data_IF_999135312996
#
_entry.id   IF_999135312996
#
_cell.length_a   1.000
_cell.length_b   1.000
_cell.length_c   1.000
_cell.angle_alpha   90.00
_cell.angle_beta   90.00
_cell.angle_gamma   90.00
#
_symmetry.space_group_name_H-M   'P 1'
#
loop_
_entity.id
_entity.type
_entity.pdbx_description
1 polymer ?
#
# COMPACT_ATOMS: atom_id res chain seq x y z
N UNK A 1 -3.30 -18.33 48.88
CA UNK A 1 -4.04 -18.89 47.73
C UNK A 1 -4.02 -18.61 46.53
N UNK A 2 -4.73 -19.47 45.21
CA UNK A 2 -4.06 -18.28 43.73
C UNK A 2 -5.41 -17.80 44.24
N UNK A 3 -5.11 -16.47 43.52
CA UNK A 3 -6.10 -15.32 42.77
C UNK A 3 -6.64 -16.22 41.63
N UNK A 4 -8.31 -16.54 41.80
CA UNK A 4 -9.14 -16.69 41.03
C UNK A 4 -9.77 -15.65 40.01
N UNK A 5 -9.25 -15.08 39.43
CA UNK A 5 -9.52 -14.07 38.32
C UNK A 5 -10.59 -14.35 37.10
N UNK A 6 -12.09 -13.90 37.27
CA UNK A 6 -12.36 -13.77 36.03
C UNK A 6 -12.31 -12.74 35.05
N UNK A 7 -12.31 -13.14 33.68
CA UNK A 7 -12.96 -12.48 32.74
C UNK A 7 -14.18 -12.05 32.55
N UNK A 8 -14.88 -10.61 32.55
CA UNK A 8 -16.16 -9.87 32.50
C UNK A 8 -16.24 -9.43 31.06
N UNK A 9 -16.84 -9.40 29.94
CA UNK A 9 -17.09 -8.74 29.43
C UNK A 9 -18.49 -8.00 29.09
N UNK A 10 -18.45 -6.53 29.28
CA UNK A 10 -19.65 -5.81 29.86
C UNK A 10 -19.86 -4.90 28.09
N UNK A 11 -21.07 -4.89 27.93
CA UNK A 11 -22.02 -4.16 26.68
C UNK A 11 -22.30 -3.15 27.46
N UNK A 12 -21.86 -1.60 26.77
CA UNK A 12 -22.75 -0.78 27.14
C UNK A 12 -23.44 0.37 25.41
N UNK A 13 -24.22 0.47 25.62
CA UNK A 13 -25.57 0.35 24.47
C UNK A 13 -25.70 1.76 25.03
N UNK A 14 -24.92 3.26 24.61
CA UNK A 14 -25.12 4.67 24.80
C UNK A 14 -26.11 5.61 24.03
N UNK A 15 -26.73 4.73 22.89
CA UNK A 15 -27.56 5.49 22.06
C UNK A 15 -28.62 4.41 21.30
N UNK A 16 -29.59 5.06 20.75
CA UNK A 16 -30.51 4.09 19.65
C UNK A 16 -29.80 3.11 18.59
N UNK A 17 -29.77 2.02 18.89
CA UNK A 17 -29.27 0.97 17.56
C UNK A 17 -30.67 0.50 16.86
N UNK A 18 -30.54 0.75 15.67
CA UNK A 18 -31.53 0.48 14.56
C UNK A 18 -31.51 -1.25 14.38
N UNK A 19 -30.55 -1.70 14.27
CA UNK A 19 -29.92 -3.21 14.18
C UNK A 19 -28.44 -3.20 14.28
N UNK A 20 -27.82 -4.37 14.64
CA UNK A 20 -27.03 -5.02 15.01
C UNK A 20 -26.52 -6.08 15.74
N UNK A 21 -25.19 -6.91 15.44
CA UNK A 21 -24.67 -7.88 16.05
C UNK A 21 -23.17 -7.86 16.54
N UNK A 22 -23.55 -8.59 17.86
CA UNK A 22 -21.96 -8.83 18.70
C UNK A 22 -21.76 -9.97 18.57
N UNK A 23 -20.59 -10.44 17.57
CA UNK A 23 -20.07 -11.59 18.44
C UNK A 23 -18.67 -11.55 18.71
N UNK A 24 -18.27 -12.83 19.97
CA UNK A 24 -17.41 -13.00 20.41
C UNK A 24 -16.96 -14.57 19.93
N UNK A 25 -15.58 -14.86 19.60
CA UNK A 25 -15.65 -15.94 19.78
C UNK A 25 -13.81 -16.51 20.06
N UNK A 26 -13.31 -17.34 20.24
CA UNK A 26 -12.28 -17.82 20.64
C UNK A 26 -11.40 -17.41 21.53
N UNK A 27 -12.28 -17.54 22.81
CA UNK A 27 -11.84 -16.48 23.93
C UNK A 27 -10.53 -17.42 24.98
N UNK A 28 -8.97 -17.24 24.75
CA UNK A 28 -8.24 -17.88 25.43
C UNK A 28 -7.37 -16.74 26.78
N UNK A 29 -6.52 -17.25 27.21
CA UNK A 29 -5.64 -16.68 28.19
C UNK A 29 -4.64 -17.02 28.17
N UNK A 30 -3.59 -16.54 28.62
CA UNK A 30 -1.97 -17.05 28.63
C UNK A 30 -1.20 -16.46 30.12
N UNK A 31 -0.81 -17.08 30.83
CA UNK A 31 0.03 -16.16 31.85
C UNK A 31 1.69 -15.78 31.30
N UNK A 32 1.45 -14.43 31.67
CA UNK A 32 2.51 -13.38 31.09
C UNK A 32 1.62 -12.22 31.03
N UNK A 33 2.74 -11.08 30.09
CA UNK A 33 2.11 -9.86 29.62
C UNK A 33 1.81 -10.14 28.28
N UNK A 34 0.79 -9.49 27.73
CA UNK A 34 -0.17 -10.12 26.35
C UNK A 34 0.96 -10.04 25.39
N UNK A 35 1.17 -11.19 24.41
CA UNK A 35 1.95 -10.81 23.07
C UNK A 35 1.41 -10.09 22.92
N UNK A 36 2.28 -8.83 21.91
CA UNK A 36 1.94 -7.78 21.09
C UNK A 36 1.08 -7.71 19.86
N UNK A 37 0.17 -7.32 19.68
CA UNK A 37 -1.02 -7.30 18.48
C UNK A 37 -0.15 -7.99 17.68
N UNK A 38 -1.16 -9.11 17.05
CA UNK A 38 -0.15 -9.38 15.58
C UNK A 38 -0.16 -8.38 14.59
N UNK A 39 -0.70 -6.86 14.86
CA UNK A 39 -0.88 -5.91 14.14
C UNK A 39 -0.26 -5.36 14.96
N UNK A 40 0.70 -4.14 14.69
CA UNK A 40 1.66 -3.14 15.03
C UNK A 40 0.64 -1.99 14.17
N UNK A 41 -0.52 -1.22 14.93
CA UNK A 41 -0.75 -0.18 14.32
C UNK A 41 -0.74 0.89 14.58
N UNK A 42 0.14 1.13 16.09
CA UNK A 42 1.05 2.45 16.70
C UNK A 42 0.10 3.38 17.68
N UNK A 43 -1.36 2.74 17.59
CA UNK A 43 -2.35 3.71 18.63
C UNK A 43 -2.41 2.82 20.01
N UNK A 44 -1.85 1.76 20.54
CA UNK A 44 -1.70 1.12 21.90
C UNK A 44 -0.98 2.24 22.31
N UNK A 45 -0.80 1.67 23.43
CA UNK A 45 0.11 3.29 24.65
C UNK A 45 1.12 1.94 25.10
N UNK A 46 1.76 1.14 23.90
CA UNK A 46 3.51 0.62 23.93
C UNK A 46 3.96 1.25 22.40
N UNK A 47 3.82 2.48 22.55
CA UNK A 47 4.57 3.55 21.56
C UNK A 47 4.36 2.73 20.15
N UNK A 48 5.95 1.88 20.12
CA UNK A 48 6.51 1.24 18.93
C UNK A 48 6.08 0.15 18.75
N UNK A 49 5.69 -0.74 19.62
CA UNK A 49 5.87 -2.21 19.37
C UNK A 49 6.55 -3.12 19.59
N UNK A 50 7.82 -2.62 20.44
CA UNK A 50 8.50 -3.45 20.43
C UNK A 50 10.11 -3.04 19.70
N UNK A 51 10.14 -2.46 18.75
CA UNK A 51 10.62 -1.80 17.34
C UNK A 51 11.82 -1.24 18.24
N UNK A 52 13.16 -1.78 17.68
CA UNK A 52 14.68 -0.87 18.65
C UNK A 52 15.28 -0.10 17.51
N UNK A 53 15.49 0.96 17.15
CA UNK A 53 16.09 1.98 16.79
C UNK A 53 18.06 2.06 16.58
N UNK A 54 18.08 1.98 15.36
CA UNK A 54 19.55 2.08 14.80
C UNK A 54 20.15 3.45 15.74
N UNK A 55 21.43 3.46 16.79
CA UNK A 55 21.98 4.36 17.52
C UNK A 55 22.69 5.52 16.10
N UNK A 56 23.31 4.69 14.99
CA UNK A 56 23.48 5.54 14.34
C UNK A 56 22.53 6.29 13.23
N UNK A 57 21.06 6.13 13.80
CA UNK A 57 20.56 7.17 12.81
C UNK A 57 20.93 8.74 12.23
N UNK A 58 20.45 8.68 11.40
CA UNK A 58 20.77 10.19 10.92
C UNK A 58 19.42 11.24 11.68
N UNK A 59 18.45 10.78 11.54
CA UNK A 59 16.84 10.85 12.35
C UNK A 59 16.50 9.92 12.75
N UNK A 60 15.89 10.18 14.16
CA UNK A 60 15.04 8.92 14.85
C UNK A 60 13.79 9.15 14.32
N UNK A 61 13.23 7.39 13.95
CA UNK A 61 11.89 7.29 14.35
C UNK A 61 10.57 7.89 15.16
N UNK A 62 9.47 8.15 15.29
CA UNK A 62 8.35 8.53 16.08
C UNK A 62 7.32 8.02 15.57
N UNK A 63 6.43 8.25 16.94
CA UNK A 63 5.35 7.61 16.70
C UNK A 63 4.61 9.30 16.81
N UNK A 64 3.79 9.53 15.69
CA UNK A 64 2.78 10.10 15.32
C UNK A 64 1.45 10.17 14.66
N UNK A 65 0.88 11.20 15.01
CA UNK A 65 -0.42 11.51 14.54
C UNK A 65 -0.64 12.60 13.53
N UNK A 66 -1.87 12.78 12.59
CA UNK A 66 -1.93 13.58 11.89
C UNK A 66 -2.32 15.27 12.28
N UNK A 67 -2.37 15.16 14.08
CA UNK A 67 -2.37 16.41 14.73
C UNK A 67 -1.23 16.72 15.08
N UNK A 68 -0.09 16.49 14.68
CA UNK A 68 1.13 16.22 15.47
C UNK A 68 1.65 17.55 13.95
N UNK A 69 2.34 18.96 14.73
CA UNK A 69 2.70 20.04 13.90
C UNK A 69 3.72 20.17 13.26
N UNK A 70 4.45 18.84 13.90
CA UNK A 70 5.74 18.67 13.18
C UNK A 70 6.10 17.91 12.14
N UNK A 71 4.99 16.90 12.14
CA UNK A 71 4.63 16.54 10.47
C UNK A 71 4.98 17.85 9.47
N UNK A 72 5.80 16.85 8.35
CA UNK A 72 5.87 17.84 7.11
C UNK A 72 4.59 17.60 6.30
N UNK A 73 3.52 16.71 6.43
CA UNK A 73 2.45 16.20 5.79
C UNK A 73 1.29 15.66 6.42
N UNK A 74 -0.07 16.50 7.03
CA UNK A 74 -0.61 16.24 7.50
C UNK A 74 -1.34 15.14 6.75
N UNK A 75 -1.50 14.12 7.42
CA UNK A 75 -2.40 12.93 6.95
C UNK A 75 -3.08 11.94 8.29
N UNK A 76 -4.13 11.49 7.91
CA UNK A 76 -5.02 10.45 8.53
C UNK A 76 -4.12 9.46 8.76
N UNK A 77 -4.32 8.30 9.83
CA UNK A 77 -3.69 7.56 9.86
C UNK A 77 -4.40 6.06 9.16
N UNK A 78 -3.59 5.39 8.59
CA UNK A 78 -4.78 3.80 7.87
C UNK A 78 -5.34 3.13 8.76
N UNK A 79 -5.09 2.93 10.27
CA UNK A 79 -5.85 1.80 11.36
C UNK A 79 -7.48 2.56 10.89
N UNK A 80 -7.43 3.38 12.21
CA UNK A 80 -8.59 4.84 11.96
C UNK A 80 -9.17 5.32 11.20
N UNK A 81 -8.76 5.82 10.38
CA UNK A 81 -8.96 6.89 8.75
C UNK A 81 -9.03 7.78 9.64
N UNK A 82 -8.53 8.27 10.53
CA UNK A 82 -8.18 9.73 11.30
C UNK A 82 -6.98 10.63 11.40
N UNK A 83 -7.21 12.11 11.79
CA UNK A 83 -5.79 12.76 12.00
C UNK A 83 -5.39 11.99 13.73
N UNK A 84 -6.17 11.51 14.22
CA UNK A 84 -5.52 11.23 15.85
C UNK A 84 -5.25 9.95 15.74
N UNK A 85 -5.53 9.35 14.76
CA UNK A 85 -4.81 7.93 15.25
C UNK A 85 -3.33 8.09 14.83
N UNK A 86 -2.18 7.00 15.04
CA UNK A 86 -0.83 7.39 15.09
C UNK A 86 -0.36 6.58 13.99
N UNK A 87 0.45 6.51 13.56
CA UNK A 87 1.54 5.46 12.89
C UNK A 87 3.29 6.04 12.89
N UNK A 88 3.81 5.05 12.34
CA UNK A 88 5.63 5.58 12.63
C UNK A 88 5.92 6.26 11.39
N UNK A 89 6.08 7.27 12.55
CA UNK A 89 6.99 8.52 11.04
C UNK A 89 8.21 8.21 11.14
N UNK A 90 8.64 9.52 10.37
CA UNK A 90 10.26 9.86 9.85
C UNK A 90 10.56 10.61 8.94
N UNK A 91 10.86 11.93 9.45
CA UNK A 91 10.65 13.42 8.66
C UNK A 91 11.89 14.03 8.12
N UNK A 92 12.88 14.54 7.06
CA UNK A 92 13.30 14.92 6.85
C UNK A 92 13.43 16.42 6.53
N UNK A 93 13.99 17.31 6.98
CA UNK A 93 13.92 19.13 6.86
C UNK A 93 15.22 19.85 6.37
N UNK A 94 15.77 18.94 5.32
CA UNK A 94 16.96 19.60 4.50
C UNK A 94 17.47 18.83 5.07
N UNK A 95 18.63 18.06 4.34
CA UNK A 95 19.61 16.93 4.69
C UNK A 95 20.60 17.92 3.95
N UNK A 96 22.17 17.66 4.51
CA UNK A 96 23.04 18.35 4.35
C UNK A 96 23.74 18.26 3.37
N UNK A 97 24.47 19.35 2.45
CA UNK A 97 24.66 18.74 1.03
C UNK A 97 25.92 18.20 0.93
N UNK A 98 25.57 16.56 -0.31
CA UNK A 98 26.80 15.97 -0.86
C UNK A 98 26.74 14.91 0.78
N UNK A 99 25.57 14.44 1.17
CA UNK A 99 25.73 13.83 2.33
C UNK A 99 24.62 13.14 1.59
N UNK A 100 24.52 11.68 1.71
CA UNK A 100 22.93 10.88 2.19
C UNK A 100 22.70 10.74 3.76
N UNK A 101 21.57 10.81 3.99
CA UNK A 101 20.89 10.15 5.24
C UNK A 101 20.63 9.08 5.49
N UNK A 102 20.73 8.01 6.58
CA UNK A 102 20.30 6.93 6.53
C UNK A 102 19.92 6.03 7.64
N UNK A 103 18.13 5.95 7.93
CA UNK A 103 17.56 5.60 9.35
C UNK A 103 17.09 4.58 9.44
N UNK A 104 17.41 3.70 10.27
CA UNK A 104 16.69 2.47 10.56
C UNK A 104 15.90 1.87 11.57
N UNK A 105 14.85 0.91 11.83
CA UNK A 105 14.19 0.70 12.69
C UNK A 105 13.92 -0.99 12.39
N UNK A 106 14.26 -2.14 14.13
CA UNK A 106 14.04 -2.89 13.94
C UNK A 106 12.63 -3.23 14.50
N UNK A 107 12.18 -4.37 13.62
CA UNK A 107 10.76 -4.82 14.52
C UNK A 107 11.71 -6.41 15.32
N UNK A 108 10.50 -6.34 16.72
CA UNK A 108 11.10 -7.38 17.46
C UNK A 108 11.72 -8.49 16.89
N UNK A 109 12.90 -9.46 17.30
CA UNK A 109 13.36 -10.98 16.91
C UNK A 109 12.53 -11.98 17.13
N UNK A 110 12.77 -12.65 16.28
CA UNK A 110 11.99 -14.08 15.49
C UNK A 110 12.99 -15.03 15.50
N UNK A 111 12.40 -15.99 16.41
CA UNK A 111 13.50 -17.15 16.47
C UNK A 111 12.83 -18.13 14.82
N UNK A 112 13.92 -18.97 14.19
CA UNK A 112 14.01 -19.74 13.04
C UNK A 112 12.18 -20.43 13.55
N UNK A 113 11.88 -20.78 11.97
CA UNK A 113 10.61 -21.38 11.75
C UNK A 113 10.61 -22.29 11.02
N UNK A 114 10.15 -23.54 10.80
CA UNK A 114 10.04 -24.33 9.46
C UNK A 114 8.59 -23.63 8.63
N UNK A 115 7.90 -22.78 9.03
CA UNK A 115 6.75 -22.23 8.31
C UNK A 115 7.69 -20.37 7.63
N UNK A 116 7.33 -20.27 6.52
CA UNK A 116 7.20 -19.18 6.19
C UNK A 116 6.55 -18.30 7.41
N UNK A 117 7.08 -16.70 7.22
CA UNK A 117 6.27 -15.94 7.97
C UNK A 117 5.98 -14.95 6.12
N UNK A 118 4.69 -13.96 6.51
CA UNK A 118 4.49 -12.99 5.65
C UNK A 118 4.55 -11.48 6.33
N UNK A 119 5.20 -10.49 5.72
CA UNK A 119 5.25 -9.31 6.19
C UNK A 119 4.10 -8.36 5.69
N UNK A 120 3.32 -7.69 6.22
CA UNK A 120 2.33 -6.82 5.53
C UNK A 120 2.53 -5.33 6.13
N UNK A 121 2.65 -4.43 5.53
CA UNK A 121 2.50 -2.96 6.44
C UNK A 121 2.03 -2.30 5.26
N UNK A 122 1.54 -1.00 5.75
CA UNK A 122 0.78 -0.28 5.30
C UNK A 122 2.01 1.10 4.95
N UNK A 123 2.69 1.85 4.07
CA UNK A 123 3.07 3.32 4.14
C UNK A 123 2.59 4.36 3.43
N UNK A 124 3.26 4.96 3.22
CA UNK A 124 3.02 6.73 2.78
C UNK A 124 4.54 7.51 2.90
N UNK A 125 4.51 7.91 1.44
CA UNK A 125 5.89 8.96 1.19
C UNK A 125 5.22 9.76 0.84
N UNK A 126 5.54 11.43 1.42
CA UNK A 126 5.48 12.13 0.94
C UNK A 126 6.92 13.05 0.77
N UNK A 127 7.24 13.27 -0.70
CA UNK A 127 8.95 14.09 -0.62
C UNK A 127 8.86 14.91 -1.99
N UNK A 128 9.85 15.67 -1.81
CA UNK A 128 10.48 16.54 -3.21
C UNK A 128 11.54 16.01 -3.49
N UNK A 129 12.20 15.67 -2.72
CA UNK A 129 13.55 15.17 -3.46
C UNK A 129 13.70 13.11 -3.48
N UNK A 130 14.86 12.62 -3.86
CA UNK A 130 15.12 11.34 -4.10
C UNK A 130 15.01 10.87 -2.41
N UNK A 131 14.02 9.74 -2.06
CA UNK A 131 13.74 9.63 -1.06
C UNK A 131 13.08 7.80 -1.18
N UNK A 132 13.76 6.84 -0.49
CA UNK A 132 13.94 5.70 -0.64
C UNK A 132 13.44 5.01 0.96
N UNK A 133 12.00 4.21 0.97
CA UNK A 133 11.86 3.10 1.54
C UNK A 133 12.11 1.61 1.31
N UNK A 134 13.32 1.36 2.43
CA UNK A 134 13.85 -0.04 1.87
C UNK A 134 13.39 -1.28 3.15
N UNK A 135 13.02 -2.58 2.77
CA UNK A 135 12.86 -3.42 4.17
C UNK A 135 13.70 -4.50 3.78
N UNK A 136 14.41 -5.07 4.86
CA UNK A 136 15.41 -5.60 4.73
C UNK A 136 15.28 -6.55 5.91
N UNK A 137 16.29 -8.10 5.88
CA UNK A 137 16.10 -9.08 6.32
C UNK A 137 17.99 -8.64 7.84
N UNK A 138 17.41 -8.32 8.87
CA UNK A 138 18.54 -8.45 9.53
C UNK A 138 18.85 -10.12 10.29
N UNK A 139 19.85 -10.46 10.08
CA UNK A 139 20.25 -11.76 10.99
C UNK A 139 21.67 -11.78 11.61
N UNK A 140 21.85 -12.73 12.35
CA UNK A 140 23.57 -12.94 13.01
C UNK A 140 24.30 -12.77 12.04
N UNK A 141 24.23 -12.47 10.74
CA UNK A 141 24.98 -12.51 9.55
C UNK A 141 25.57 -11.49 8.60
N UNK A 142 24.36 -10.50 9.03
CA UNK A 142 24.26 -9.21 8.99
C UNK A 142 22.44 -9.16 8.19
N UNK A 143 22.90 -7.85 7.50
CA UNK A 143 21.81 -7.58 6.63
C UNK A 143 21.53 -8.22 5.27
N UNK A 144 20.40 -8.55 4.96
CA UNK A 144 20.30 -9.18 3.64
C UNK A 144 20.20 -8.23 2.34
N UNK A 145 20.11 -8.50 1.02
CA UNK A 145 19.34 -7.62 0.14
C UNK A 145 17.81 -7.49 0.32
N UNK A 146 17.91 -6.13 0.39
CA UNK A 146 16.38 -5.57 0.41
C UNK A 146 15.20 -6.90 -0.40
N UNK A 147 14.56 -6.88 0.88
CA UNK A 147 13.06 -7.77 0.70
C UNK A 147 12.52 -7.01 -0.05
N UNK A 148 11.96 -5.44 0.16
CA UNK A 148 10.99 -4.64 -1.21
C UNK A 148 11.41 -3.62 -0.58
N UNK A 149 11.45 -3.08 -1.68
CA UNK A 149 11.93 -1.51 -1.55
C UNK A 149 11.26 -0.40 -2.58
N UNK A 150 11.02 1.02 -2.27
CA UNK A 150 10.11 2.33 -2.95
C UNK A 150 10.94 3.65 -3.33
N UNK A 151 11.01 4.11 -4.01
CA UNK A 151 11.90 5.27 -4.46
C UNK A 151 10.94 6.45 -4.67
N UNK A 152 9.65 6.66 -5.03
CA UNK A 152 8.51 7.56 -5.56
C UNK A 152 7.36 7.42 -4.65
N UNK A 153 7.46 8.83 -4.20
CA UNK A 153 6.28 9.18 -3.70
C UNK A 153 4.82 9.14 -4.41
N UNK A 154 4.11 8.57 -3.72
CA UNK A 154 2.53 7.55 -4.50
C UNK A 154 1.57 8.47 -4.02
N UNK A 155 1.49 10.06 -4.30
CA UNK A 155 0.24 10.59 -4.22
C UNK A 155 -0.04 10.81 -2.29
N UNK A 156 -1.02 10.71 -2.69
CA UNK A 156 -2.25 11.58 -0.78
C UNK A 156 -2.25 9.70 0.05
N UNK A 157 -2.27 8.69 -0.56
CA UNK A 157 -2.80 7.79 -0.56
C UNK A 157 -1.73 6.99 0.31
N UNK A 158 -2.21 6.13 1.31
CA UNK A 158 -1.91 5.05 1.72
C UNK A 158 -1.73 3.55 0.79
N UNK A 159 -0.43 2.97 0.68
CA UNK A 159 -0.15 1.81 -0.05
C UNK A 159 0.02 0.78 0.71
N UNK A 160 -0.37 -0.48 0.75
CA UNK A 160 0.15 -1.53 1.15
C UNK A 160 1.51 -2.12 0.40
N UNK A 161 2.11 -3.05 1.07
CA UNK A 161 3.24 -3.84 0.97
C UNK A 161 3.37 -5.21 1.63
N UNK A 162 3.76 -5.94 0.92
CA UNK A 162 3.62 -7.54 1.78
C UNK A 162 4.70 -8.33 1.05
N UNK A 163 5.44 -9.22 1.85
CA UNK A 163 6.51 -10.04 1.29
C UNK A 163 6.79 -10.74 1.97
N UNK A 164 6.93 -12.03 1.31
CA UNK A 164 7.28 -13.90 2.25
C UNK A 164 8.29 -13.34 2.96
N UNK A 165 8.69 -14.16 4.45
CA UNK A 165 9.95 -14.59 4.94
C UNK A 165 10.22 -15.59 5.11
N UNK A 166 11.27 -16.46 4.78
CA UNK A 166 11.91 -18.32 5.11
C UNK A 166 13.25 -17.88 5.72
N UNK A 167 12.45 -18.30 6.92
CA UNK A 167 14.18 -18.29 7.93
C UNK A 167 14.08 -19.39 9.19
N UNK A 168 15.25 -20.67 8.93
CA UNK A 168 14.90 -21.97 9.12
C UNK A 168 15.63 -22.37 9.82
N UNK A 169 16.88 -21.47 10.44
CA UNK A 169 17.99 -22.08 10.94
C UNK A 169 18.81 -20.91 12.04
N UNK A 170 18.27 -19.71 11.40
CA UNK A 170 18.58 -18.46 11.99
C UNK A 170 18.11 -17.45 12.43
N UNK A 171 17.44 -16.26 13.64
CA UNK A 171 17.09 -15.42 14.12
C UNK A 171 16.94 -14.17 13.54
N UNK A 172 15.76 -13.78 12.92
CA UNK A 172 15.38 -12.37 12.13
C UNK A 172 15.03 -11.58 12.49
N UNK A 173 14.75 -10.01 11.71
CA UNK A 173 14.35 -8.86 12.40
C UNK A 173 13.77 -8.83 11.11
N UNK A 174 13.01 -7.90 10.84
CA UNK A 174 12.35 -6.72 9.43
C UNK A 174 13.05 -5.87 9.86
N UNK A 175 14.04 -4.93 9.60
CA UNK A 175 14.64 -4.01 9.40
C UNK A 175 13.91 -2.78 7.98
N UNK A 176 13.11 -1.84 8.89
CA UNK A 176 12.48 -0.83 7.84
C UNK A 176 13.69 0.43 7.71
N UNK A 177 14.01 0.66 6.78
CA UNK A 177 15.39 1.89 6.24
C UNK A 177 15.16 3.02 5.44
N UNK A 178 14.77 3.79 5.93
CA UNK A 178 14.58 5.75 4.93
C UNK A 178 16.13 5.58 4.31
N UNK A 179 16.41 5.83 3.29
CA UNK A 179 17.39 6.07 2.62
C UNK A 179 16.64 7.99 2.01
N UNK A 180 17.65 8.20 2.44
CA UNK A 180 17.07 10.27 1.63
C UNK A 180 18.75 10.94 1.12
N UNK A 181 18.82 10.99 -0.31
CA UNK A 181 19.91 11.97 -0.60
C UNK A 181 20.23 13.51 -0.48
N UNK A 182 21.00 14.43 -1.46
CA UNK A 182 21.60 15.36 -0.40
C UNK A 182 20.68 16.61 -0.96
N UNK A 183 20.41 17.33 -0.64
CA UNK A 183 19.37 18.46 -0.33
C UNK A 183 17.99 17.92 0.29
N UNK A 184 17.57 16.83 1.01
CA UNK A 184 16.63 16.04 0.89
C UNK A 184 15.67 16.50 1.84
N UNK A 185 14.29 16.21 0.93
CA UNK A 185 12.63 17.14 2.14
C UNK A 185 12.12 16.38 1.99
N UNK A 186 11.31 15.20 2.65
CA UNK A 186 9.91 14.25 2.76
C UNK A 186 9.97 13.92 4.21
N UNK A 187 8.69 12.98 4.06
CA UNK A 187 8.61 12.72 4.97
C UNK A 187 7.91 10.90 4.48
N UNK A 188 8.41 9.76 5.65
CA UNK A 188 7.77 8.56 5.39
C UNK A 188 6.80 8.17 6.94
N UNK A 189 5.78 7.88 6.58
CA UNK A 189 4.98 7.09 7.62
C UNK A 189 4.41 5.51 7.08
N UNK A 190 4.72 4.43 8.34
CA UNK A 190 4.29 3.33 8.52
C UNK A 190 3.55 2.96 9.07
N UNK A 191 2.07 1.99 9.02
CA UNK A 191 1.36 2.07 9.66
C UNK A 191 0.98 0.27 9.45
N UNK A 192 0.32 -0.02 10.77
CA UNK A 192 -1.16 -1.85 10.70
C UNK A 192 0.45 -2.49 10.37
N UNK A 193 1.69 -3.07 11.11
CA UNK A 193 2.95 -3.99 10.32
C UNK A 193 2.21 -5.01 11.11
N UNK A 194 2.46 -6.35 10.43
CA UNK A 194 1.60 -7.43 10.66
C UNK A 194 2.70 -8.66 10.04
N UNK A 195 3.21 -9.31 10.46
CA UNK A 195 3.89 -10.25 10.70
C UNK A 195 3.00 -12.22 11.26
N UNK A 196 2.88 -12.69 10.16
CA UNK A 196 2.48 -13.70 10.45
C UNK A 196 2.74 -14.98 10.04
N UNK A 197 2.86 -16.06 10.14
CA UNK A 197 3.25 -17.20 9.93
C UNK A 197 2.21 -17.81 8.60
N UNK A 198 2.48 -18.13 7.82
CA UNK A 198 1.66 -19.12 6.69
C UNK A 198 2.21 -20.48 5.91
N UNK A 199 1.20 -21.10 5.60
CA UNK A 199 1.37 -22.75 5.55
C UNK A 199 2.01 -22.68 3.80
N UNK A 200 1.87 -21.32 3.12
CA UNK A 200 2.27 -21.62 1.53
C UNK A 200 2.52 -20.01 1.43
N UNK A 201 3.62 -19.98 0.45
CA UNK A 201 4.35 -18.71 0.34
C UNK A 201 3.32 -17.78 -0.91
N UNK A 202 2.53 -18.45 -1.50
CA UNK A 202 1.70 -18.07 -2.53
C UNK A 202 0.46 -17.09 -1.28
N UNK A 203 0.16 -17.64 -0.22
CA UNK A 203 -1.02 -16.55 0.63
C UNK A 203 -0.40 -15.75 1.40
N UNK A 204 1.11 -15.30 1.05
CA UNK A 204 1.64 -13.87 1.14
C UNK A 204 1.50 -13.20 0.02
N UNK A 205 1.10 -13.68 -0.87
CA UNK A 205 1.10 -13.16 -2.44
C UNK A 205 -0.29 -12.37 -2.50
N UNK A 206 -0.73 -11.45 -3.27
CA UNK A 206 -1.94 -10.79 -2.95
C UNK A 206 -3.09 -11.88 -3.23
N UNK A 207 -4.16 -12.08 -2.70
CA UNK A 207 -5.01 -12.63 -2.32
C UNK A 207 -6.26 -13.05 -4.19
N UNK A 208 -5.41 -12.78 -4.71
CA UNK A 208 -6.17 -13.00 -6.63
C UNK A 208 -5.15 -12.82 -7.09
N UNK A 209 -3.93 -13.76 -7.11
CA UNK A 209 -3.04 -14.44 -8.17
C UNK A 209 -3.66 -15.55 -7.98
N UNK A 210 -4.74 -15.77 -9.27
CA UNK A 210 -4.85 -17.23 -8.97
C UNK A 210 -3.56 -18.33 -10.31
N UNK A 211 -4.17 -19.37 -9.94
CA UNK A 211 -3.05 -20.30 -10.71
C UNK A 211 -3.29 -20.18 -12.19
N UNK A 212 -2.19 -20.18 -13.17
CA UNK A 212 -2.19 -20.35 -14.83
C UNK A 212 -3.21 -20.82 -15.17
N UNK A 213 -3.99 -20.09 -15.74
CA UNK A 213 -4.87 -20.68 -16.85
C UNK A 213 -4.10 -21.21 -17.70
N UNK A 214 -5.11 -22.52 -17.96
CA UNK A 214 -4.85 -23.09 -19.21
C UNK A 214 -3.82 -23.25 -20.30
N UNK A 215 -2.36 -23.78 -20.84
CA UNK A 215 -2.11 -23.46 -21.51
C UNK A 215 -1.84 -23.53 -23.22
N UNK A 216 -3.16 -24.21 -23.21
CA UNK A 216 -3.54 -24.60 -24.43
C UNK A 216 -5.18 -23.19 -25.39
N UNK A 217 -5.17 -22.14 -24.78
CA UNK A 217 -5.78 -21.32 -25.03
C UNK A 217 -5.24 -20.24 -25.90
N UNK A 218 -4.18 -20.63 -27.36
CA UNK A 218 -3.76 -20.08 -28.27
C UNK A 218 -4.67 -18.79 -29.15
N UNK A 219 -5.79 -18.28 -28.38
CA UNK A 219 -5.97 -17.03 -28.91
C UNK A 219 -6.19 -15.69 -28.60
N UNK A 220 -5.34 -14.82 -28.18
CA UNK A 220 -4.97 -13.96 -27.90
C UNK A 220 -3.57 -13.56 -27.95
N UNK A 221 -3.55 -13.36 -29.51
CA UNK A 221 -2.52 -12.43 -30.29
C UNK A 221 -3.09 -11.96 -31.38
N UNK A 222 -3.96 -10.62 -30.38
CA UNK A 222 -4.32 -9.73 -31.50
C UNK A 222 -3.31 -8.10 -31.78
N UNK A 223 -2.87 -8.55 -32.69
CA UNK A 223 -2.11 -7.17 -32.86
C UNK A 223 -1.83 -6.06 -31.97
N UNK A 224 -0.40 -5.78 -31.09
CA UNK A 224 -0.15 -4.44 -30.61
C UNK A 224 0.71 -3.68 -31.44
N UNK A 225 0.04 -3.50 -32.47
CA UNK A 225 0.68 -2.57 -32.94
C UNK A 225 0.52 -1.33 -32.83
N UNK A 226 0.36 -0.50 -31.66
CA UNK A 226 0.37 0.46 -31.08
C UNK A 226 0.86 0.41 -29.48
N UNK A 227 1.98 -0.15 -28.94
CA UNK A 227 2.40 -0.20 -27.85
C UNK A 227 3.02 1.30 -27.00
N UNK A 228 2.22 2.96 -26.97
CA UNK A 228 3.19 4.05 -26.64
C UNK A 228 3.87 3.65 -25.72
N UNK A 229 4.91 3.97 -25.47
CA UNK A 229 5.83 3.65 -24.42
C UNK A 229 5.67 5.09 -23.99
N UNK A 230 5.98 5.24 -22.32
CA UNK A 230 6.18 7.24 -21.76
C UNK A 230 7.42 6.21 -21.14
N UNK A 231 7.82 7.65 -20.34
CA UNK A 231 8.70 7.72 -19.17
C UNK A 231 7.84 7.90 -17.45
N UNK A 232 7.58 7.24 -17.28
CA UNK A 232 7.36 7.54 -15.82
C UNK A 232 7.37 8.79 -14.97
N UNK A 233 8.77 9.22 -15.15
CA UNK A 233 9.13 10.24 -14.00
C UNK A 233 9.05 11.61 -14.48
N UNK A 234 8.59 11.75 -16.03
CA UNK A 234 8.33 13.32 -16.49
C UNK A 234 7.22 12.82 -17.31
N UNK A 235 6.32 11.59 -18.06
CA UNK A 235 5.23 11.29 -18.39
C UNK A 235 4.14 11.32 -17.96
N UNK A 236 4.57 10.18 -16.53
CA UNK A 236 3.42 9.51 -16.30
C UNK A 236 3.29 9.96 -14.01
N UNK A 237 4.42 10.59 -13.57
CA UNK A 237 3.74 10.72 -12.55
C UNK A 237 3.80 12.68 -12.09
N UNK A 238 3.95 13.09 -13.20
CA UNK A 238 3.78 14.66 -13.32
C UNK A 238 1.62 14.70 -13.24
N UNK A 239 1.29 15.06 -11.93
CA UNK A 239 -0.50 14.93 -11.83
C UNK A 239 -0.55 16.63 -11.83
N UNK A 240 -1.86 16.68 -12.76
CA UNK A 240 -2.54 18.23 -13.04
C UNK A 240 -3.63 18.59 -11.71
N UNK A 241 -4.36 17.21 -10.97
CA UNK A 241 -5.21 17.50 -10.33
C UNK A 241 -5.75 15.87 -9.84
N UNK A 242 -5.93 15.53 -8.48
CA UNK A 242 -5.50 14.06 -7.71
C UNK A 242 -7.02 13.58 -7.39
N UNK A 243 -6.74 12.27 -7.77
CA UNK A 243 -8.27 11.45 -7.36
C UNK A 243 -8.66 11.36 -5.24
N UNK A 244 -9.43 11.34 -5.40
CA UNK A 244 -9.75 11.45 -3.71
C UNK A 244 -10.86 10.40 -3.81
N UNK A 245 -10.70 10.05 -2.44
CA UNK A 245 -11.89 9.12 -1.71
C UNK A 245 -13.29 9.98 -1.50
N UNK A 246 -14.04 8.91 -1.83
CA UNK A 246 -15.78 9.82 -2.21
C UNK A 246 -16.44 8.52 -2.05
N UNK A 247 -18.10 8.90 -1.35
CA UNK A 247 -19.14 8.41 -0.69
C UNK A 247 -19.74 8.57 -2.11
N UNK A 248 -20.64 7.71 -1.98
CA UNK A 248 -22.49 7.97 -3.05
C UNK A 248 -23.44 9.50 -2.51
N UNK A 249 -23.21 9.33 -0.98
CA UNK A 249 -24.20 10.71 -0.80
C UNK A 249 -24.01 11.89 -1.19
N UNK A 250 -22.92 12.35 -1.75
CA UNK A 250 -22.73 13.80 -2.88
C UNK A 250 -22.93 13.77 -3.74
N UNK A 251 -23.37 14.79 -4.28
CA UNK A 251 -24.60 14.93 -5.22
C UNK A 251 -23.05 14.62 -6.86
N UNK A 252 -22.24 14.51 -6.67
CA UNK A 252 -21.11 14.14 -7.62
C UNK A 252 -20.38 12.80 -8.03
N UNK A 253 -20.70 12.55 -9.47
CA UNK A 253 -20.38 10.68 -9.11
C UNK A 253 -21.13 9.89 -9.16
N UNK A 254 -20.73 8.18 -8.53
CA UNK A 254 -21.31 7.10 -8.70
C UNK A 254 -22.44 7.50 -7.25
N UNK A 255 -24.05 7.54 -7.10
CA UNK A 255 -24.53 7.50 -6.03
C UNK A 255 -24.38 6.41 -5.38
N UNK A 256 -23.59 5.38 -5.72
CA UNK A 256 -23.50 4.11 -4.69
C UNK A 256 -22.06 3.51 -5.15
N UNK A 257 -20.99 2.69 -4.15
CA UNK A 257 -19.86 2.34 -4.35
C UNK A 257 -20.16 1.15 -5.33
N UNK A 258 -19.78 0.22 -5.71
CA UNK A 258 -19.48 -0.87 -6.48
C UNK A 258 -19.43 -2.31 -5.05
N UNK A 259 -18.86 -2.05 -4.71
CA UNK A 259 -18.56 -3.37 -3.50
C UNK A 259 -19.91 -3.50 -2.22
N UNK A 260 -19.92 -2.44 -1.78
CA UNK A 260 -21.51 -2.34 -0.48
C UNK A 260 -23.16 -2.26 -1.48
N UNK A 261 -22.58 -1.61 -2.69
CA UNK A 261 -23.51 -1.34 -3.54
C UNK A 261 -24.52 -0.30 -2.21
N UNK A 262 -23.84 0.29 -1.81
CA UNK A 262 -24.62 1.33 -0.92
C UNK A 262 -23.74 2.93 -0.81
N UNK A 263 -24.84 4.13 -0.61
CA UNK A 263 -24.02 5.30 -0.38
C UNK A 263 -22.85 5.27 1.04
N UNK A 264 -22.69 4.32 1.76
CA UNK A 264 -21.27 4.32 2.70
C UNK A 264 -20.18 3.65 2.37
N UNK A 265 -20.58 3.07 0.99
CA UNK A 265 -18.98 2.81 0.77
C UNK A 265 -18.18 3.65 -0.08
N UNK A 266 -17.22 3.26 -0.49
CA UNK A 266 -16.07 4.45 -0.80
C UNK A 266 -15.30 3.84 -2.14
N UNK A 267 -15.01 4.69 -2.87
CA UNK A 267 -14.66 4.66 -4.42
C UNK A 267 -13.56 5.83 -4.58
N UNK A 268 -12.61 5.83 -5.75
CA UNK A 268 -11.71 7.21 -5.98
C UNK A 268 -12.36 7.31 -6.85
N UNK A 269 -12.92 9.13 -6.71
CA UNK A 269 -13.80 9.63 -7.37
C UNK A 269 -12.75 10.36 -8.18
N UNK A 270 -12.17 11.38 -9.28
CA UNK A 270 -12.06 12.37 -10.18
C UNK A 270 -12.48 13.26 -10.48
N UNK A 271 -12.47 14.58 -9.71
CA UNK A 271 -13.52 15.34 -9.82
C UNK A 271 -12.98 15.94 -10.76
N UNK A 272 -13.52 16.10 -12.40
CA UNK A 272 -12.85 16.87 -13.70
C UNK A 272 -13.31 18.14 -14.13
N UNK A 273 -14.93 18.87 -13.02
CA UNK A 273 -15.54 20.12 -12.96
C UNK A 273 -14.75 21.29 -13.23
N UNK A 274 -13.60 21.57 -13.02
CA UNK A 274 -12.73 22.22 -13.06
C UNK A 274 -11.31 21.83 -13.97
N UNK A 275 -11.37 21.20 -15.25
CA UNK A 275 -9.79 20.77 -15.27
C UNK A 275 -10.33 21.13 -16.60
N UNK A 276 -8.87 21.47 -17.39
CA UNK A 276 -8.65 21.83 -18.88
C UNK A 276 -8.12 20.88 -19.84
N UNK A 277 -8.25 21.00 -21.28
CA UNK A 277 -8.21 20.37 -22.06
C UNK A 277 -6.51 19.79 -22.12
N UNK A 278 -6.20 18.67 -22.16
CA UNK A 278 -4.63 18.18 -21.72
C UNK A 278 -4.11 17.99 -20.39
N UNK A 279 -4.91 18.55 -19.48
CA UNK A 279 -4.85 18.12 -17.98
C UNK A 279 -4.87 16.62 -18.18
N UNK A 280 -3.47 16.27 -16.79
CA UNK A 280 -4.16 14.85 -16.48
C UNK A 280 -3.79 14.50 -14.85
N UNK A 281 -4.77 13.25 -14.39
CA UNK A 281 -4.74 12.58 -12.83
C UNK A 281 -4.12 11.41 -13.24
N UNK A 282 -3.55 10.91 -11.74
CA UNK A 282 -2.24 9.96 -12.18
C UNK A 282 -2.71 8.92 -10.82
N UNK A 283 -3.39 7.83 -10.78
CA UNK A 283 -3.37 6.92 -9.73
C UNK A 283 -2.62 5.72 -9.95
N UNK A 284 -1.50 5.70 -9.01
CA UNK A 284 -0.32 4.74 -8.91
C UNK A 284 -1.04 3.91 -7.92
N UNK A 285 -1.59 2.27 -8.45
CA UNK A 285 -1.63 1.04 -7.60
C UNK A 285 -0.47 0.72 -7.03
N UNK A 286 -0.70 -0.02 -5.67
CA UNK A 286 0.30 -0.90 -4.96
C UNK A 286 1.20 -2.15 -6.01
N UNK A 287 2.34 -2.07 -5.41
CA UNK A 287 3.39 -3.26 -6.66
C UNK A 287 3.07 -4.69 -6.22
N UNK A 288 2.80 -5.70 -7.51
CA UNK A 288 2.22 -6.80 -7.63
C UNK A 288 3.60 -7.58 -7.22
N UNK A 289 3.80 -8.86 -6.89
CA UNK A 289 5.02 -9.60 -6.97
C UNK A 289 4.48 -10.56 -7.17
N UNK A 290 4.75 -11.16 -8.24
CA UNK A 290 4.45 -12.25 -9.73
C UNK A 290 5.57 -13.11 -10.55
N UNK A 291 5.54 -14.15 -10.58
CA UNK A 291 6.31 -14.81 -11.47
C UNK A 291 4.89 -15.33 -12.77
N UNK A 292 4.07 -14.61 -13.23
CA UNK A 292 3.43 -15.03 -13.77
C UNK A 292 2.64 -14.11 -14.49
N UNK A 293 1.44 -14.55 -15.59
CA UNK A 293 0.44 -13.51 -15.79
C UNK A 293 -0.35 -13.32 -14.46
N UNK A 294 -0.94 -11.99 -14.30
CA UNK A 294 -1.88 -11.42 -13.60
C UNK A 294 -3.18 -11.17 -14.63
N UNK A 295 -4.47 -11.27 -13.59
CA UNK A 295 -5.43 -10.60 -14.18
C UNK A 295 -6.04 -9.59 -13.52
N UNK A 296 -6.32 -8.45 -13.79
CA UNK A 296 -6.25 -6.96 -13.38
C UNK A 296 -8.03 -7.18 -12.84
N UNK A 297 -8.80 -6.90 -12.73
CA UNK A 297 -9.78 -6.82 -12.31
C UNK A 297 -10.01 -5.45 -12.20
N UNK A 298 -11.14 -4.52 -12.16
CA UNK A 298 -11.22 -3.10 -12.07
C UNK A 298 -12.46 -2.50 -12.27
N UNK A 299 -13.65 -2.40 -11.26
CA UNK A 299 -15.36 -1.13 -11.91
C UNK A 299 -14.76 -0.03 -11.98
N UNK A 300 -15.28 0.41 -13.07
CA UNK A 300 -14.93 1.95 -13.56
C UNK A 300 -16.56 2.46 -13.58
N UNK A 301 -16.92 4.02 -13.57
CA UNK A 301 -17.79 4.37 -13.94
C UNK A 301 -17.52 5.82 -14.37
N UNK A 302 -17.65 5.80 -15.53
CA UNK A 302 -17.55 7.21 -16.71
C UNK A 302 -18.81 8.03 -16.80
N UNK A 303 -19.07 9.42 -16.62
CA UNK A 303 -19.83 10.22 -17.27
C UNK A 303 -20.49 9.89 -18.39
N UNK A 304 -21.30 10.35 -18.96
CA UNK A 304 -21.74 10.11 -20.22
C UNK A 304 -21.25 11.98 -20.66
N UNK A 305 -19.62 12.56 -20.79
CA UNK A 305 -19.74 13.79 -21.14
C UNK A 305 -19.45 13.73 -22.50
N UNK A 306 -19.82 14.43 -23.53
CA UNK A 306 -19.62 14.98 -24.72
C UNK A 306 -17.96 14.45 -24.75
N UNK A 307 -17.25 13.61 -25.72
CA UNK A 307 -15.64 13.87 -25.95
C UNK A 307 -14.83 14.49 -25.56
N UNK A 308 -13.77 13.67 -24.56
CA UNK A 308 -12.53 14.40 -23.76
C UNK A 308 -12.19 13.65 -22.83
N UNK A 309 -12.75 12.89 -22.15
CA UNK A 309 -11.63 12.14 -20.81
C UNK A 309 -11.63 10.88 -21.63
N UNK A 310 -10.27 9.82 -21.28
CA UNK A 310 -10.20 8.67 -21.33
C UNK A 310 -9.52 8.11 -20.62
N UNK A 311 -9.78 6.98 -20.05
CA UNK A 311 -9.04 6.29 -19.17
C UNK A 311 -7.97 4.86 -19.58
N UNK A 312 -6.60 5.54 -19.24
CA UNK A 312 -5.67 4.97 -19.90
C UNK A 312 -4.57 3.99 -18.76
N UNK A 313 -4.47 2.81 -19.06
CA UNK A 313 -4.19 1.94 -18.07
C UNK A 313 -2.30 1.71 -18.70
N UNK A 314 -1.43 1.92 -17.46
CA UNK A 314 -0.30 1.16 -17.98
C UNK A 314 -0.04 0.58 -17.13
N UNK A 315 1.37 0.13 -17.36
CA UNK A 315 2.43 -1.10 -16.27
C UNK A 315 3.31 -0.45 -16.52
N UNK A 316 4.72 -0.89 -15.39
CA UNK A 316 5.96 -0.09 -14.95
C UNK A 316 6.69 -1.56 -14.80
N UNK A 317 7.49 -1.72 -14.63
CA UNK A 317 8.74 -3.01 -13.80
C UNK A 317 9.38 -2.33 -13.17
N UNK A 318 10.46 -0.65 -13.69
CA UNK A 318 11.46 -0.12 -12.89
C UNK A 318 11.11 1.68 -12.50
N UNK A 319 9.80 1.68 -12.68
CA UNK A 319 9.06 3.24 -12.44
C UNK A 319 9.80 4.23 -13.22
N UNK A 320 10.70 4.16 -14.05
CA UNK A 320 11.22 4.73 -15.19
C UNK A 320 10.79 4.71 -16.44
N UNK A 321 10.10 3.60 -17.25
CA UNK A 321 9.35 3.50 -18.27
C UNK A 321 7.76 2.77 -18.16
N UNK A 322 6.89 2.93 -18.86
CA UNK A 322 5.61 2.47 -18.71
C UNK A 322 4.95 1.73 -20.16
N UNK A 323 4.30 0.50 -20.36
CA UNK A 323 3.73 0.53 -21.19
C UNK A 323 1.73 0.59 -21.35
N UNK A 324 1.26 0.77 -22.16
CA UNK A 324 0.07 1.44 -21.92
C UNK A 324 -0.62 0.08 -22.34
N UNK A 325 -1.36 -1.05 -21.65
CA UNK A 325 -2.17 -1.94 -21.57
C UNK A 325 -3.13 -2.07 -22.30
N UNK A 326 -4.17 -0.75 -21.72
CA UNK A 326 -5.61 -0.48 -21.89
C UNK A 326 -5.89 0.97 -22.34
N UNK A 327 -6.82 1.32 -22.65
CA UNK A 327 -7.50 2.16 -23.11
C UNK A 327 -9.27 2.07 -22.87
N UNK A 328 -9.72 2.83 -22.19
CA UNK A 328 -11.17 3.17 -22.39
C UNK A 328 -11.54 4.36 -22.19
N UNK A 329 -12.48 4.95 -23.72
CA UNK A 329 -13.03 5.99 -24.06
C UNK A 329 -14.39 5.79 -24.15
N UNK A 330 -15.27 4.48 -24.11
CA UNK A 330 -16.83 4.65 -23.99
C UNK A 330 -16.80 5.13 -22.42
N UNK A 331 -18.25 6.16 -22.41
CA UNK A 331 -18.45 6.40 -21.15
C UNK A 331 -19.55 5.67 -20.81
N UNK A 332 -19.59 4.96 -19.34
CA UNK A 332 -20.62 4.10 -18.80
C UNK A 332 -22.12 4.35 -18.23
N UNK A 333 -21.75 5.91 -18.58
CA UNK A 333 -23.13 6.07 -18.46
C UNK A 333 -23.62 6.04 -16.98
N UNK A 334 -22.30 6.44 -15.67
CA UNK A 334 -22.89 6.48 -14.55
C UNK A 334 -22.73 4.87 -14.05
N UNK A 335 -23.40 4.18 -14.70
CA UNK A 335 -22.89 3.03 -14.65
C UNK A 335 -21.60 2.01 -14.03
N UNK A 336 -21.38 1.42 -12.56
CA UNK A 336 -20.52 0.68 -13.16
C UNK A 336 -20.11 -0.73 -14.13
N UNK A 337 -19.00 -0.70 -14.64
CA UNK A 337 -19.13 -1.64 -15.62
C UNK A 337 -17.11 -2.37 -15.21
N UNK A 338 -17.35 -3.60 -15.65
CA UNK A 338 -16.25 -4.44 -15.30
C UNK A 338 -15.01 -3.99 -16.91
N UNK A 339 -14.07 -3.83 -16.01
CA UNK A 339 -12.50 -3.64 -16.95
C UNK A 339 -11.77 -5.43 -16.81
N UNK A 340 -11.23 -6.21 -17.50
CA UNK A 340 -10.85 -7.31 -17.13
C UNK A 340 -8.85 -6.70 -17.88
N UNK A 341 -8.14 -6.64 -17.82
CA UNK A 341 -6.52 -6.57 -18.16
C UNK A 341 -5.94 -7.44 -17.91
N UNK A 342 -5.31 -8.45 -18.79
CA UNK A 342 -4.21 -9.10 -18.61
C UNK A 342 -2.76 -8.30 -18.62
N UNK A 343 -1.76 -8.72 -17.46
CA UNK A 343 -0.73 -8.20 -17.10
C UNK A 343 0.63 -9.20 -17.34
N UNK A 344 1.35 -8.83 -18.02
CA UNK A 344 2.48 -10.03 -18.28
C UNK A 344 3.47 -9.24 -17.66
N UNK A 345 3.91 -9.97 -16.37
CA UNK A 345 5.12 -9.06 -15.65
C UNK A 345 6.40 -9.65 -16.74
N UNK A 346 7.53 -8.33 -16.90
CA UNK A 346 8.42 -8.29 -18.05
C UNK A 346 9.52 -9.64 -17.44
N UNK A 347 9.69 -10.28 -18.22
CA UNK A 347 10.93 -11.56 -17.87
C UNK A 347 12.04 -10.52 -17.73
N UNK A 348 12.85 -10.67 -16.44
CA UNK A 348 14.38 -10.76 -16.25
C UNK A 348 14.80 -11.70 -16.02
N UNK A 349 16.24 -12.45 -16.19
CA UNK A 349 16.84 -13.45 -16.24
C UNK A 349 17.11 -13.58 -15.00
N UNK A 350 16.49 -12.27 -13.72
CA UNK A 350 17.48 -12.79 -12.60
C UNK A 350 16.73 -12.95 -10.83
N UNK A 351 15.08 -12.74 -11.08
CA UNK A 351 14.41 -13.06 -9.44
C UNK A 351 13.58 -13.96 -10.12
N UNK A 352 13.31 -14.74 -9.08
CA UNK A 352 11.83 -15.40 -8.83
C UNK A 352 10.56 -14.87 -8.85
N UNK A 353 10.30 -13.49 -8.38
CA UNK A 353 9.50 -12.39 -8.15
C UNK A 353 9.78 -11.53 -8.77
N UNK A 354 9.14 -11.27 -10.03
CA UNK A 354 9.41 -9.36 -10.19
C UNK A 354 8.28 -8.72 -9.90
N UNK A 355 9.01 -7.58 -9.49
CA UNK A 355 8.28 -6.61 -8.76
C UNK A 355 7.46 -5.88 -10.07
N UNK A 356 6.18 -6.38 -9.84
CA UNK A 356 5.33 -5.48 -10.36
C UNK A 356 4.95 -4.16 -10.15
N UNK A 357 4.86 -3.55 -11.40
CA UNK A 357 4.40 -1.79 -10.43
C UNK A 357 3.16 -1.40 -11.15
N UNK A 358 2.14 -1.06 -10.04
CA UNK A 358 1.64 0.46 -10.41
C UNK A 358 0.78 0.20 -11.52
N UNK A 359 -0.55 -0.01 -11.71
CA UNK A 359 -1.64 0.34 -12.77
C UNK A 359 -1.52 2.20 -12.66
N UNK A 360 -1.16 2.74 -13.45
CA UNK A 360 -1.58 4.49 -13.90
C UNK A 360 -2.59 4.49 -14.54
N UNK A 361 -3.58 5.06 -14.01
CA UNK A 361 -4.85 5.59 -14.14
C UNK A 361 -4.99 6.86 -14.77
N UNK A 362 -4.46 7.06 -15.85
CA UNK A 362 -4.08 8.61 -16.21
C UNK A 362 -5.59 8.98 -17.09
N UNK A 363 -6.18 10.10 -16.74
CA UNK A 363 -7.24 10.66 -17.35
C UNK A 363 -6.49 11.91 -18.06
N UNK A 364 -6.87 11.86 -19.57
CA UNK A 364 -6.68 13.17 -20.48
C UNK A 364 -8.14 13.61 -21.12
N UNK A 365 -8.31 14.89 -20.92
CA UNK A 365 -9.17 15.73 -21.51
C UNK A 365 -9.03 16.35 -22.19
#
# INVERSE_FOLDING_TARGET
>A
MPLKLAIVFVIQIKAKVKTGVIAVDDIAAKGGDCPPSKICTFDDDDKMCGYTQDSNNAVNWDVKSGEDNDTLFRMPDHTTQSIEGNYLYIGFRETPVGSSQISRIYSPKREPSPAASCVTFYYHIHNVSQLSLNTYLSTDNGLSDPQWSVTVGQGLLWHGARFPIVSKTVSWQVVFEVSVGSRGYGQVAIDDVSVIAILKLKDCLWENVRAPFDPNNKNLLGSLSDVQHADVTKDLLKDDFDWVRHIGEDYFGPSKDHTLGTPQGFYLLLDTRYSTQGQKAVYVSERLRTSSEVCLKMWYSVPSYKNGASLLVFTSGDFKSADQIKLIRNPTNEVWTQSLVTIIPPMTSDSTFIDFLGVCLLIRY
#
